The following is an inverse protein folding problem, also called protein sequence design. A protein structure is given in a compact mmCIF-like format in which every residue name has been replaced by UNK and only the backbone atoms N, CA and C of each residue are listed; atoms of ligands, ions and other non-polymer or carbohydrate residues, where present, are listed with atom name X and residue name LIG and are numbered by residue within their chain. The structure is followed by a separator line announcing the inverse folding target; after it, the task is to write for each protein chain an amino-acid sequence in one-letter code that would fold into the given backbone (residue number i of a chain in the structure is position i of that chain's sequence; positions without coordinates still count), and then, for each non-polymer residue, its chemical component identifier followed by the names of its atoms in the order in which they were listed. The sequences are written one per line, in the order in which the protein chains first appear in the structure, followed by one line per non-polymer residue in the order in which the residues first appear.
data_IF_300285458733
#
_entry.id   IF_300285458733
#
_cell.length_a   1.000
_cell.length_b   1.000
_cell.length_c   1.000
_cell.angle_alpha   90.00
_cell.angle_beta   90.00
_cell.angle_gamma   90.00
#
_symmetry.space_group_name_H-M   'P 1'
#
loop_
_entity.id
_entity.type
_entity.pdbx_description
1 polymer ?
#
# COMPACT_ATOMS: atom_id res chain seq x y z
N UNK A 1 -30.83 5.46 -13.90
CA UNK A 1 -29.30 5.79 -13.34
C UNK A 1 -28.70 5.47 -14.35
N UNK A 2 -28.13 6.97 -14.98
CA UNK A 2 -27.67 7.22 -16.71
C UNK A 2 -26.81 6.15 -17.00
N UNK A 3 -26.76 5.60 -18.24
CA UNK A 3 -25.44 5.20 -19.21
C UNK A 3 -24.50 6.28 -18.94
N UNK A 4 -23.86 6.28 -17.89
CA UNK A 4 -22.45 7.16 -18.22
C UNK A 4 -21.24 6.10 -18.16
N UNK A 5 -20.63 6.48 -19.54
CA UNK A 5 -19.31 5.36 -20.25
C UNK A 5 -18.10 5.41 -18.77
N UNK A 6 -18.84 4.77 -17.72
CA UNK A 6 -18.02 4.80 -16.45
C UNK A 6 -18.03 3.51 -15.87
N UNK A 7 -16.62 2.86 -15.10
CA UNK A 7 -16.54 1.94 -14.46
C UNK A 7 -17.71 1.43 -13.60
N UNK A 8 -18.45 0.63 -13.49
CA UNK A 8 -19.46 -0.10 -12.51
C UNK A 8 -19.56 0.16 -11.26
N UNK A 9 -20.20 0.20 -10.20
CA UNK A 9 -20.00 0.45 -9.12
C UNK A 9 -19.23 -0.58 -8.04
N UNK A 10 -19.84 -1.48 -8.98
CA UNK A 10 -19.03 -2.80 -8.15
C UNK A 10 -17.26 -2.90 -9.07
N UNK A 11 -16.76 -2.54 -9.80
CA UNK A 11 -16.18 -2.78 -10.59
C UNK A 11 -14.82 -1.21 -9.98
N UNK A 12 -15.82 -0.64 -9.42
CA UNK A 12 -14.97 0.83 -8.87
C UNK A 12 -14.57 0.53 -7.45
N UNK A 13 -15.58 -0.16 -6.23
CA UNK A 13 -15.27 -0.94 -5.72
C UNK A 13 -14.24 -1.74 -5.45
N UNK A 14 -14.39 -3.28 -6.33
CA UNK A 14 -13.25 -3.80 -6.41
C UNK A 14 -12.04 -3.29 -6.70
N UNK A 15 -11.68 -2.32 -7.26
CA UNK A 15 -10.80 -1.52 -7.67
C UNK A 15 -9.82 -0.73 -6.65
N UNK A 16 -10.48 -0.81 -6.12
CA UNK A 16 -10.55 0.50 -4.86
C UNK A 16 -9.79 -0.61 -3.47
N UNK A 17 -10.54 -1.58 -3.64
CA UNK A 17 -10.32 -2.75 -2.50
C UNK A 17 -9.04 -3.24 -3.02
N UNK A 18 -8.92 -3.63 -4.07
CA UNK A 18 -6.99 -3.82 -4.61
C UNK A 18 -6.10 -3.17 -4.30
N UNK A 19 -6.69 -1.78 -4.32
CA UNK A 19 -5.41 -0.60 -4.08
C UNK A 19 -4.91 -0.69 -2.78
N UNK A 20 -6.13 -0.49 -1.80
CA UNK A 20 -6.49 -0.71 -0.47
C UNK A 20 -5.24 -2.02 -0.08
N UNK A 21 -5.38 -3.40 -0.52
CA UNK A 21 -4.65 -4.11 -0.10
C UNK A 21 -3.32 -4.35 -0.51
N UNK A 22 -2.60 -3.39 -1.89
CA UNK A 22 -1.76 -3.27 -2.26
C UNK A 22 -1.03 -2.51 -1.56
N UNK A 23 -1.41 -0.66 -1.14
CA UNK A 23 -0.78 0.21 -0.27
C UNK A 23 -0.53 0.11 1.56
N UNK A 24 -1.53 -1.24 1.90
CA UNK A 24 -1.42 -2.13 2.93
C UNK A 24 -0.11 -2.81 3.06
N UNK A 25 0.41 -3.47 1.98
CA UNK A 25 1.28 -3.87 2.44
C UNK A 25 2.44 -3.37 1.92
N UNK A 26 2.82 -2.34 0.81
CA UNK A 26 3.71 -1.61 0.90
C UNK A 26 3.92 -1.00 1.86
N UNK A 27 2.95 -0.44 2.33
CA UNK A 27 3.11 0.55 4.25
C UNK A 27 4.20 -0.56 4.95
N UNK A 28 4.03 -1.98 5.25
CA UNK A 28 4.07 -2.74 5.73
C UNK A 28 5.57 -2.97 5.36
N UNK A 29 6.04 -3.09 4.32
CA UNK A 29 7.14 -3.62 3.59
C UNK A 29 8.09 -2.56 4.24
N UNK A 30 7.81 -1.30 3.81
CA UNK A 30 8.58 -0.19 3.95
C UNK A 30 8.95 -0.25 5.92
N UNK A 31 7.98 0.16 6.55
CA UNK A 31 8.07 0.29 8.11
C UNK A 31 8.82 -1.11 8.31
N UNK A 32 8.96 -2.07 7.78
CA UNK A 32 10.01 -3.51 8.00
C UNK A 32 11.65 -3.06 7.85
N UNK A 33 11.30 -2.25 5.98
CA UNK A 33 12.92 -1.86 5.79
C UNK A 33 13.73 -1.14 6.51
N UNK A 34 12.65 0.09 6.66
CA UNK A 34 13.08 0.99 8.07
C UNK A 34 13.70 0.91 9.02
N UNK A 35 13.06 -0.27 9.92
CA UNK A 35 13.36 -0.89 11.03
C UNK A 35 14.63 -1.49 10.90
N UNK A 36 15.24 -2.13 10.02
CA UNK A 36 16.58 -2.80 9.48
C UNK A 36 17.03 -1.74 8.95
N UNK A 37 17.25 -0.64 8.80
CA UNK A 37 18.18 0.07 8.75
C UNK A 37 18.54 1.08 9.45
N UNK A 38 17.93 1.49 10.49
CA UNK A 38 18.17 1.85 11.63
C UNK A 38 18.48 0.89 12.64
N UNK A 39 17.85 -0.18 12.75
CA UNK A 39 19.00 -1.70 13.04
C UNK A 39 20.91 -1.46 12.75
N UNK A 40 20.42 -1.69 11.94
CA UNK A 40 22.38 -1.23 11.00
C UNK A 40 22.64 -0.13 11.47
N UNK A 41 22.18 1.06 11.52
CA UNK A 41 23.03 2.32 11.74
C UNK A 41 23.23 2.23 12.99
N UNK A 42 22.63 1.94 13.82
CA UNK A 42 22.71 2.01 15.48
C UNK A 42 23.95 1.01 15.44
N UNK A 43 24.51 -0.08 14.80
CA UNK A 43 25.41 -1.11 15.16
C UNK A 43 26.80 -0.15 14.56
N UNK A 44 26.25 0.45 13.02
CA UNK A 44 27.92 1.05 12.65
C UNK A 44 28.31 2.45 13.64
N UNK A 45 27.38 3.34 13.76
CA UNK A 45 27.73 4.07 15.12
C UNK A 45 27.84 3.57 16.47
N UNK A 46 28.40 2.58 16.46
CA UNK A 46 29.22 2.36 18.16
C UNK A 46 30.24 1.98 17.86
#
# INVERSE_FOLDING_TARGET
MQQSHGIGYAEYSNKLDQRLKVEKRRQKDHEESRKIVAEVDRQLHK
#
